data_IF_792031788744
#
_entry.id   IF_792031788744
#
_cell.length_a   1.000
_cell.length_b   1.000
_cell.length_c   1.000
_cell.angle_alpha   90.00
_cell.angle_beta   90.00
_cell.angle_gamma   90.00
#
_symmetry.space_group_name_H-M   'P 1'
#
loop_
_entity.id
_entity.type
_entity.pdbx_description
1 polymer ?
#
# COMPACT_ATOMS: atom_id res chain seq x y z
N UNK A 1 -4.36 1.10 -16.92
CA UNK A 1 -4.22 1.02 -15.56
C UNK A 1 -3.07 1.71 -14.81
N UNK A 2 -1.92 1.31 -15.38
CA UNK A 2 -0.50 1.71 -14.97
C UNK A 2 -0.10 2.99 -14.99
N UNK A 3 -0.53 3.79 -16.27
CA UNK A 3 -0.70 5.21 -16.49
C UNK A 3 -0.97 6.50 -15.31
N UNK A 4 -2.35 5.63 -14.70
CA UNK A 4 -3.08 6.47 -13.66
C UNK A 4 -2.47 6.12 -12.35
N UNK A 5 -1.58 4.85 -12.36
CA UNK A 5 -0.63 4.47 -10.93
C UNK A 5 0.23 5.07 -10.69
N UNK A 6 1.12 5.68 -11.95
CA UNK A 6 2.06 6.49 -12.43
C UNK A 6 1.78 7.58 -11.55
N UNK A 7 0.90 8.66 -12.53
CA UNK A 7 1.06 9.68 -12.03
C UNK A 7 0.49 9.67 -10.51
N UNK A 8 -0.51 9.26 -10.00
CA UNK A 8 -0.96 8.83 -8.91
C UNK A 8 -0.07 9.02 -7.87
N UNK A 9 0.99 8.19 -8.26
CA UNK A 9 2.59 7.87 -7.17
C UNK A 9 2.88 8.65 -6.97
N UNK A 10 3.17 9.37 -8.24
CA UNK A 10 3.99 10.79 -8.25
C UNK A 10 3.49 11.65 -7.50
N UNK A 11 2.72 11.90 -7.52
CA UNK A 11 1.25 13.42 -7.37
C UNK A 11 1.40 12.89 -5.36
N UNK A 12 1.46 11.52 -5.00
CA UNK A 12 1.31 11.40 -3.25
C UNK A 12 2.26 11.52 -2.95
N UNK A 13 3.61 11.01 -3.74
CA UNK A 13 4.95 11.03 -2.70
C UNK A 13 5.81 12.59 -3.12
N UNK A 14 5.30 12.91 -4.22
CA UNK A 14 5.95 14.09 -4.22
C UNK A 14 7.13 14.26 -5.29
N UNK A 15 7.12 12.96 -5.75
CA UNK A 15 8.49 12.72 -6.48
C UNK A 15 9.12 12.13 -5.55
N UNK A 16 8.57 11.16 -4.93
CA UNK A 16 9.63 10.67 -3.62
C UNK A 16 10.01 11.68 -2.73
N UNK A 17 9.96 12.72 -2.12
CA UNK A 17 10.53 13.64 -1.29
C UNK A 17 10.25 13.07 -0.19
N UNK A 18 8.73 13.33 -0.30
CA UNK A 18 7.63 12.37 1.37
C UNK A 18 8.43 11.84 1.71
N UNK A 19 8.86 10.44 1.31
CA UNK A 19 9.06 9.18 1.57
C UNK A 19 10.53 8.71 1.93
N UNK A 20 11.31 9.28 2.10
CA UNK A 20 12.91 9.10 2.52
C UNK A 20 12.66 7.18 3.42
N UNK A 21 11.67 6.82 3.72
CA UNK A 21 11.74 5.63 4.46
C UNK A 21 10.88 4.49 4.18
N UNK A 22 10.80 3.52 4.59
CA UNK A 22 9.67 2.00 3.93
C UNK A 22 8.46 2.74 4.46
N UNK A 23 8.07 3.74 4.88
CA UNK A 23 7.01 4.40 5.30
C UNK A 23 5.59 4.08 4.25
N UNK A 24 6.35 4.02 2.83
CA UNK A 24 5.55 4.11 1.45
C UNK A 24 4.73 2.89 1.52
N UNK A 25 5.58 2.36 2.17
CA UNK A 25 4.74 1.06 2.22
C UNK A 25 3.34 0.26 2.84
N UNK A 26 3.61 1.18 4.31
CA UNK A 26 2.75 1.30 5.26
C UNK A 26 1.43 2.52 4.72
N UNK A 27 1.88 3.36 4.24
CA UNK A 27 0.55 4.54 3.69
C UNK A 27 -0.06 3.71 2.37
N UNK A 28 0.96 2.85 1.09
CA UNK A 28 0.18 2.54 0.03
C UNK A 28 -0.58 1.35 0.78
N UNK A 29 -0.55 0.63 2.46
CA UNK A 29 -1.42 -0.77 2.51
C UNK A 29 -1.38 -1.55 1.91
N UNK A 30 0.57 -1.72 1.81
CA UNK A 30 1.41 -2.79 1.50
C UNK A 30 1.19 -3.85 2.28
N UNK A 31 2.25 -3.05 3.63
CA UNK A 31 2.38 -3.89 4.33
C UNK A 31 1.87 -3.79 5.66
N UNK A 32 1.79 -5.18 6.14
CA UNK A 32 1.04 -6.22 7.23
C UNK A 32 1.55 -5.86 8.27
N UNK A 33 0.93 -5.43 9.59
CA UNK A 33 0.67 -4.71 11.11
C UNK A 33 0.37 -6.06 11.75
N UNK A 34 0.86 -6.63 12.79
CA UNK A 34 0.41 -7.47 13.80
C UNK A 34 -0.60 -6.73 14.57
N UNK A 35 -1.85 -7.54 14.82
CA UNK A 35 -2.55 -6.95 16.05
C UNK A 35 -2.73 -7.91 17.17
N UNK A 36 -2.14 -6.77 18.24
CA UNK A 36 -1.89 -7.13 19.83
C UNK A 36 -2.38 -6.28 20.41
N UNK A 37 -3.08 -6.54 21.46
CA UNK A 37 -3.62 -5.58 22.42
C UNK A 37 -3.61 -5.71 23.95
N UNK A 38 -2.31 -6.28 24.11
CA UNK A 38 -1.53 -7.05 25.27
C UNK A 38 -2.31 -7.92 25.86
N UNK A 39 -3.44 -8.38 25.67
CA UNK A 39 -3.72 -9.67 26.09
C UNK A 39 -3.44 -10.96 25.12
N UNK A 40 -3.49 -12.26 25.44
CA UNK A 40 -3.21 -13.41 24.96
C UNK A 40 -3.63 -13.40 23.52
N UNK A 41 -4.19 -12.61 22.78
CA UNK A 41 -4.92 -12.96 21.77
C UNK A 41 -4.29 -12.07 20.57
N UNK A 42 -3.48 -12.99 19.44
CA UNK A 42 -3.14 -13.00 18.57
C UNK A 42 -3.83 -12.93 17.45
N UNK A 43 -4.51 -11.61 16.97
CA UNK A 43 -5.02 -11.10 15.62
C UNK A 43 -4.35 -12.01 14.54
N UNK A 44 -5.07 -12.25 13.19
CA UNK A 44 -4.76 -11.95 11.96
C UNK A 44 -3.89 -10.57 11.48
N UNK A 45 -3.06 -10.23 11.01
CA UNK A 45 -2.18 -9.37 10.47
C UNK A 45 -2.54 -8.37 9.40
N UNK A 46 -3.19 -7.73 9.85
CA UNK A 46 -3.84 -6.63 9.07
C UNK A 46 -3.14 -5.15 8.45
N UNK A 47 -3.63 -4.67 7.50
CA UNK A 47 -3.06 -3.45 7.06
C UNK A 47 -4.01 -2.41 7.45
N UNK A 48 -3.41 -1.52 8.34
CA UNK A 48 -3.96 -0.20 8.90
C UNK A 48 -4.90 0.54 7.96
N UNK A 49 -5.78 0.77 8.99
CA UNK A 49 -7.25 1.69 8.61
C UNK A 49 -6.61 3.07 8.26
N UNK A 50 -5.77 3.49 8.24
CA UNK A 50 -5.29 4.80 7.73
C UNK A 50 -4.33 4.66 6.84
N UNK A 51 -4.62 3.60 5.89
CA UNK A 51 -3.45 3.49 4.70
C UNK A 51 -4.58 4.23 3.50
N UNK A 52 -4.18 4.64 2.49
CA UNK A 52 -4.28 4.89 1.45
C UNK A 52 -4.91 3.96 0.58
N UNK A 53 -6.60 3.24 0.63
CA UNK A 53 -7.00 2.38 -0.09
C UNK A 53 -7.26 2.59 -1.60
N UNK A 54 -7.14 4.05 -2.29
CA UNK A 54 -7.24 4.19 -3.32
C UNK A 54 -5.70 4.19 -4.22
N UNK A 55 -4.28 4.29 -3.22
CA UNK A 55 -3.50 3.49 -4.22
C UNK A 55 -3.46 2.34 -4.07
N UNK A 56 -3.84 1.59 -2.96
CA UNK A 56 -3.94 0.04 -2.65
C UNK A 56 -4.52 -0.49 -3.81
N UNK A 57 -5.57 -0.01 -4.19
CA UNK A 57 -6.32 -0.81 -5.18
C UNK A 57 -5.46 -0.50 -6.59
N UNK A 58 -5.17 0.81 -7.17
CA UNK A 58 -4.64 1.02 -7.88
C UNK A 58 -3.44 0.14 -8.32
N UNK A 59 -2.49 -0.33 -7.16
CA UNK A 59 -1.35 -1.12 -6.97
C UNK A 59 -1.90 -2.50 -7.36
N UNK A 60 -2.68 -2.75 -6.78
CA UNK A 60 -3.49 -4.77 -6.79
C UNK A 60 -3.68 -4.92 -7.75
N UNK A 61 -4.49 -4.02 -8.76
CA UNK A 61 -5.26 -4.00 -10.54
C UNK A 61 -4.36 -3.73 -11.08
N UNK A 62 -3.45 -3.08 -11.09
CA UNK A 62 -2.23 -3.26 -12.14
C UNK A 62 -0.93 -4.04 -12.70
N UNK A 63 -1.09 -5.09 -10.81
CA UNK A 63 -0.52 -6.47 -10.70
C UNK A 63 -0.60 -7.11 -10.80
N UNK A 64 -2.35 -7.31 -10.97
CA UNK A 64 -3.01 -8.42 -11.66
C UNK A 64 -3.02 -8.33 -13.10
N UNK A 65 -2.99 -7.24 -13.93
CA UNK A 65 -3.03 -7.12 -15.26
C UNK A 65 -1.66 -7.09 -15.58
N UNK A 66 -0.35 -6.88 -15.26
CA UNK A 66 0.48 -6.89 -15.01
C UNK A 66 1.08 -8.36 -15.56
N UNK A 67 0.77 -9.41 -14.08
CA UNK A 67 0.83 -11.05 -13.93
C UNK A 67 -0.15 -11.89 -15.24
N UNK A 68 -1.30 -11.23 -15.79
CA UNK A 68 -2.04 -11.51 -16.90
C UNK A 68 -1.14 -11.53 -17.99
N UNK A 69 -0.47 -10.69 -18.59
CA UNK A 69 0.03 -10.05 -20.00
C UNK A 69 1.38 -11.08 -19.70
N UNK A 70 1.32 -12.30 -19.36
CA UNK A 70 2.29 -13.59 -19.68
C UNK A 70 1.97 -14.23 -20.56
#
# INVERSE_FOLDING_TARGET
MARRLAAYLVACTDGFARFNTPRLSCHAGVAPFERSSGSSVRGRTQVSHQADKSLKTLLHMSALVSARTR
#
